data_IF_477361973746
#
_entry.id   IF_477361973746
#
_cell.length_a   1.000
_cell.length_b   1.000
_cell.length_c   1.000
_cell.angle_alpha   90.00
_cell.angle_beta   90.00
_cell.angle_gamma   90.00
#
_symmetry.space_group_name_H-M   'P 1'
#
loop_
_entity.id
_entity.type
_entity.pdbx_description
1 polymer ?
#
# COMPACT_ATOMS: atom_id res chain seq x y z
N UNK A 1 16.84 -2.93 -4.98
CA UNK A 1 16.49 -1.55 -3.45
C UNK A 1 17.60 -1.46 -2.87
N UNK A 2 17.87 -0.40 -2.02
CA UNK A 2 18.58 0.07 -0.83
C UNK A 2 17.30 -0.42 0.78
N UNK A 3 18.21 -0.72 1.30
CA UNK A 3 17.41 -1.01 2.76
C UNK A 3 16.75 -0.03 2.99
N UNK A 4 17.01 1.53 2.61
CA UNK A 4 15.98 2.13 3.35
C UNK A 4 14.70 2.63 1.97
N UNK A 5 14.83 2.72 0.66
CA UNK A 5 13.58 2.46 -0.42
C UNK A 5 12.93 1.23 0.50
N UNK A 6 13.34 0.02 0.75
CA UNK A 6 12.25 -1.12 1.05
C UNK A 6 11.53 -0.56 2.36
N UNK A 7 12.29 0.14 3.64
CA UNK A 7 11.66 0.32 4.83
C UNK A 7 11.06 1.64 4.36
N UNK A 8 11.24 2.54 3.36
CA UNK A 8 10.64 3.97 3.17
C UNK A 8 8.63 2.92 2.43
N UNK A 9 8.92 1.70 2.02
CA UNK A 9 8.11 1.24 0.85
C UNK A 9 7.07 0.57 2.01
N UNK A 10 7.82 -0.73 3.17
CA UNK A 10 7.28 -0.90 4.10
C UNK A 10 6.43 0.17 5.12
N UNK A 11 6.99 1.48 5.05
CA UNK A 11 6.37 2.44 6.29
C UNK A 11 5.24 3.06 5.29
N UNK A 12 4.80 3.55 4.23
CA UNK A 12 3.85 3.38 2.96
C UNK A 12 3.09 2.43 3.07
N UNK A 13 3.05 1.32 3.02
CA UNK A 13 2.16 -0.02 2.94
C UNK A 13 1.48 0.06 4.40
N UNK A 14 2.38 0.11 5.55
CA UNK A 14 1.10 -0.03 6.71
C UNK A 14 0.57 1.01 6.93
N UNK A 15 0.90 2.47 6.51
CA UNK A 15 -0.31 3.38 6.28
C UNK A 15 -1.37 2.97 5.36
N UNK A 16 -1.14 2.58 4.18
CA UNK A 16 -1.96 2.44 3.19
C UNK A 16 -2.88 1.25 3.94
N UNK A 17 -2.09 0.12 4.61
CA UNK A 17 -3.27 -0.96 5.33
C UNK A 17 -4.23 -0.12 6.25
N UNK A 18 -3.57 0.68 7.31
CA UNK A 18 -4.50 1.25 7.96
C UNK A 18 -5.56 2.52 7.51
N UNK A 19 -5.36 3.45 6.33
CA UNK A 19 -6.34 3.81 5.88
C UNK A 19 -7.29 3.31 4.92
N UNK A 20 -6.81 1.64 4.74
CA UNK A 20 -7.98 1.35 3.90
C UNK A 20 -8.52 0.62 4.94
N UNK A 21 -8.33 -0.14 6.21
CA UNK A 21 -9.25 -0.67 7.28
C UNK A 21 -10.02 0.75 7.90
N UNK A 22 -9.40 1.50 8.18
CA UNK A 22 -10.53 2.88 8.46
C UNK A 22 -11.39 3.49 7.20
N UNK A 23 -11.34 3.62 6.35
CA UNK A 23 -11.96 3.61 4.99
C UNK A 23 -13.09 2.96 4.59
N UNK A 24 -12.52 1.12 5.09
CA UNK A 24 -14.10 0.28 4.83
C UNK A 24 -14.24 -0.22 6.11
N UNK A 25 -14.18 0.53 7.22
CA UNK A 25 -14.91 0.04 8.35
C UNK A 25 -16.11 0.59 8.42
N UNK A 26 -17.39 -0.21 8.47
CA UNK A 26 -18.52 0.04 8.32
C UNK A 26 -19.10 0.08 6.57
N UNK A 27 -18.31 0.02 5.50
CA UNK A 27 -18.83 0.31 4.42
C UNK A 27 -18.93 -1.54 3.79
N UNK A 28 -20.22 -1.10 2.65
CA UNK A 28 -20.03 -2.46 1.78
C UNK A 28 -18.88 -2.99 0.96
N UNK A 29 -18.46 -4.09 0.39
CA UNK A 29 -18.38 -4.71 -0.12
C UNK A 29 -17.85 -4.52 -1.36
N UNK A 30 -19.07 -3.66 -2.02
CA UNK A 30 -18.78 -3.34 -3.04
C UNK A 30 -17.94 -1.46 -3.23
N UNK A 31 -17.63 -0.98 -2.14
CA UNK A 31 -17.35 -0.15 -2.20
C UNK A 31 -15.64 -0.32 -1.75
N UNK A 32 -15.10 -0.96 -1.23
CA UNK A 32 -14.18 -1.30 -0.26
C UNK A 32 -12.84 -1.29 -1.45
N UNK A 33 -13.36 -2.34 -2.99
CA UNK A 33 -12.61 -2.67 -4.22
C UNK A 33 -11.89 -0.82 -5.02
N UNK A 34 -13.31 -0.25 -4.56
CA UNK A 34 -12.44 1.29 -5.55
C UNK A 34 -11.82 2.15 -4.54
N UNK A 35 -12.36 2.08 -2.69
CA UNK A 35 -11.90 2.84 -1.77
C UNK A 35 -10.50 2.09 -1.55
N UNK A 36 -9.92 1.00 -1.64
CA UNK A 36 -8.36 0.12 -1.95
C UNK A 36 -7.85 0.49 -3.02
N UNK A 37 -8.55 0.64 -4.44
CA UNK A 37 -8.03 1.15 -5.86
C UNK A 37 -7.67 2.40 -5.44
N UNK A 38 -8.24 3.26 -5.10
CA UNK A 38 -7.84 5.01 -4.34
C UNK A 38 -6.84 5.10 -3.99
N UNK A 39 -7.21 4.86 -2.31
CA UNK A 39 -5.70 4.65 -1.59
C UNK A 39 -4.45 4.37 -2.52
N UNK A 40 -4.28 2.50 -2.66
CA UNK A 40 -3.11 2.41 -3.18
C UNK A 40 -2.54 3.40 -4.75
N UNK A 41 -3.77 4.12 -5.36
CA UNK A 41 -3.44 5.04 -6.11
C UNK A 41 -2.38 6.07 -5.87
N UNK A 42 -3.66 6.56 -4.63
CA UNK A 42 -2.44 8.08 -3.82
C UNK A 42 -1.07 7.44 -3.33
N UNK A 43 -0.90 6.52 -2.53
CA UNK A 43 0.19 5.65 -1.85
C UNK A 43 1.49 5.69 -2.97
N UNK A 44 0.99 5.06 -4.10
CA UNK A 44 1.63 4.64 -5.04
C UNK A 44 2.98 5.92 -5.82
N UNK A 45 1.96 7.32 -6.12
CA UNK A 45 2.45 8.73 -6.10
C UNK A 45 3.90 8.78 -5.60
N UNK A 46 3.10 8.53 -4.43
CA UNK A 46 4.43 8.79 -3.11
C UNK A 46 5.53 7.62 -3.19
N UNK A 47 5.41 6.65 -3.45
CA UNK A 47 6.72 5.72 -3.87
C UNK A 47 6.75 5.56 -5.48
N UNK A 48 6.74 6.74 -6.55
CA UNK A 48 7.20 6.40 -7.70
C UNK A 48 8.55 7.82 -7.55
N UNK A 49 8.00 8.98 -6.68
CA UNK A 49 9.41 9.55 -6.03
C UNK A 49 10.27 9.44 -5.52
N UNK A 50 10.06 7.94 -5.11
CA UNK A 50 10.75 7.12 -4.23
C UNK A 50 12.31 6.22 -5.22
N UNK A 51 11.41 5.89 -6.14
CA UNK A 51 12.14 5.12 -7.31
C UNK A 51 12.14 4.92 -8.87
N UNK A 52 12.71 5.67 -9.37
CA UNK A 52 12.51 6.56 -10.94
C UNK A 52 13.00 5.44 -12.16
N UNK A 53 13.44 4.19 -11.53
CA UNK A 53 13.72 3.31 -12.51
C UNK A 53 13.28 1.83 -12.25
N UNK A 54 12.85 1.10 -11.41
CA UNK A 54 12.89 -0.38 -11.59
C UNK A 54 11.25 -0.50 -10.77
N UNK A 55 10.81 -1.22 -11.73
CA UNK A 55 9.29 -1.77 -11.48
C UNK A 55 7.79 -0.78 -11.18
N UNK A 56 6.71 -0.86 -11.85
CA UNK A 56 5.63 -0.14 -11.29
C UNK A 56 5.41 -0.06 -9.70
N UNK A 57 5.32 1.01 -9.01
CA UNK A 57 5.54 1.21 -7.80
C UNK A 57 4.20 0.74 -7.57
N UNK A 58 2.85 0.42 -8.07
CA UNK A 58 1.43 0.14 -7.75
C UNK A 58 2.10 -1.18 -7.08
N UNK A 59 2.46 -2.05 -8.19
CA UNK A 59 3.12 -3.33 -7.80
C UNK A 59 3.64 -3.88 -6.89
N UNK A 60 4.50 -2.89 -6.19
CA UNK A 60 5.79 -2.85 -4.91
C UNK A 60 4.22 -2.85 -4.07
N UNK A 61 3.64 -1.28 -4.10
CA UNK A 61 2.62 -1.67 -3.18
C UNK A 61 1.79 -2.48 -2.67
N UNK A 62 1.19 -2.86 -3.66
CA UNK A 62 0.33 -4.56 -3.65
C UNK A 62 1.46 -5.81 -3.01
N UNK A 63 2.51 -6.00 -3.47
CA UNK A 63 2.81 -6.67 -2.84
C UNK A 63 3.19 -6.74 -1.05
N UNK A 64 3.95 -5.50 -0.94
CA UNK A 64 4.25 -4.54 0.88
C UNK A 64 2.81 -5.42 1.42
N UNK A 65 1.78 -4.34 0.71
CA UNK A 65 0.34 -4.32 1.21
C UNK A 65 -0.09 -5.58 1.92
N UNK A 66 -0.43 -6.41 1.06
CA UNK A 66 0.13 -8.12 1.09
C UNK A 66 0.97 -8.90 2.40
N UNK A 67 2.31 -8.67 1.96
CA UNK A 67 3.54 -8.99 3.26
C UNK A 67 2.99 -8.63 4.65
N UNK A 68 2.34 -7.36 4.72
CA UNK A 68 2.10 -6.58 5.77
C UNK A 68 1.11 -7.05 6.42
N UNK A 69 0.02 -7.17 5.81
CA UNK A 69 -1.49 -7.94 6.04
C UNK A 69 -1.15 -9.45 6.51
N UNK A 70 -0.42 -10.28 6.09
CA UNK A 70 0.40 -11.60 6.56
C UNK A 70 1.03 -11.49 7.79
N UNK A 71 1.62 -10.45 8.44
CA UNK A 71 2.78 -10.40 9.00
C UNK A 71 2.13 -9.70 10.15
N UNK A 72 0.94 -9.08 10.19
CA UNK A 72 -0.10 -8.14 11.49
C UNK A 72 -1.14 -9.41 11.79
N UNK A 73 -1.75 -10.35 10.47
CA UNK A 73 -2.17 -11.12 10.64
C UNK A 73 -2.21 -12.63 11.89
N UNK A 74 -0.56 -13.00 11.75
CA UNK A 74 -0.26 -14.12 12.67
C UNK A 74 0.53 -12.95 14.02
#
# INVERSE_FOLDING_TARGET
MSPEAENALRSVARKCRTDILAATEGKPRSEHDRIITALLDKHAKSIIALSPNTFPAKRWLSFYVRQVDKETRQ
#
